data_IF_709361823766
#
_entry.id   IF_709361823766
#
_cell.length_a   1.000
_cell.length_b   1.000
_cell.length_c   1.000
_cell.angle_alpha   90.00
_cell.angle_beta   90.00
_cell.angle_gamma   90.00
#
_symmetry.space_group_name_H-M   'P 1'
#
loop_
_entity.id
_entity.type
_entity.pdbx_description
1 polymer ?
#
# COMPACT_ATOMS: atom_id res chain seq x y z
N UNK A 1 8.39 10.21 17.37
CA UNK A 1 7.30 9.78 16.09
C UNK A 1 6.15 9.63 16.98
N UNK A 2 5.12 9.64 16.27
CA UNK A 2 3.84 9.21 17.48
C UNK A 2 3.54 7.76 17.02
N UNK A 3 3.01 7.03 18.09
CA UNK A 3 3.07 5.38 18.37
C UNK A 3 1.59 4.90 17.77
N UNK A 4 0.65 5.79 17.81
CA UNK A 4 -0.78 5.12 17.51
C UNK A 4 -0.86 4.42 16.02
N UNK A 5 -1.71 3.68 16.40
CA UNK A 5 -1.76 2.94 15.05
C UNK A 5 -2.49 3.51 13.59
N UNK A 6 -2.30 3.64 12.83
CA UNK A 6 -2.39 4.19 11.69
C UNK A 6 -3.46 4.08 11.06
N UNK A 7 -4.65 4.70 10.35
CA UNK A 7 -5.86 4.37 9.64
C UNK A 7 -4.82 4.22 8.07
N UNK A 8 -5.02 3.29 7.57
CA UNK A 8 -4.54 2.70 5.94
C UNK A 8 -5.77 3.15 5.12
N UNK A 9 -5.03 3.89 3.94
CA UNK A 9 -5.87 3.84 2.46
C UNK A 9 -5.53 3.28 1.40
N UNK A 10 -6.29 2.45 0.91
CA UNK A 10 -5.82 1.62 -0.04
C UNK A 10 -6.28 1.99 -1.73
N UNK A 11 -5.74 2.94 -2.25
CA UNK A 11 -6.60 3.41 -3.49
C UNK A 11 -5.86 2.63 -5.23
N UNK A 12 -7.11 2.31 -5.53
CA UNK A 12 -6.88 1.81 -6.66
C UNK A 12 -6.78 0.38 -7.06
N UNK A 13 -6.87 -0.67 -6.00
CA UNK A 13 -6.58 -2.23 -5.88
C UNK A 13 -7.76 -3.24 -6.40
N UNK A 14 -7.81 -2.93 -7.88
CA UNK A 14 -9.67 -3.08 -8.59
C UNK A 14 -9.07 -4.89 -8.64
N UNK A 15 -7.76 -5.35 -9.02
CA UNK A 15 -7.85 -6.59 -9.68
C UNK A 15 -7.64 -7.33 -8.40
N UNK A 16 -7.59 -8.43 -8.81
CA UNK A 16 -7.55 -9.99 -8.11
C UNK A 16 -6.14 -9.70 -7.18
N UNK A 17 -5.21 -9.49 -8.14
CA UNK A 17 -3.49 -9.39 -7.83
C UNK A 17 -3.33 -8.15 -6.92
N UNK A 18 -4.27 -6.40 -7.27
CA UNK A 18 -4.31 -5.27 -6.33
C UNK A 18 -4.70 -5.58 -5.18
N UNK A 19 -6.11 -6.58 -4.97
CA UNK A 19 -6.76 -7.06 -3.73
C UNK A 19 -5.85 -7.86 -2.40
N UNK A 20 -5.20 -8.74 -3.64
CA UNK A 20 -4.09 -9.79 -2.62
C UNK A 20 -2.95 -9.05 -2.49
N UNK A 21 -2.90 -7.94 -2.72
CA UNK A 21 -1.01 -7.13 -2.34
C UNK A 21 -1.89 -6.40 -1.31
N UNK A 22 -2.80 -5.53 -1.15
CA UNK A 22 -3.61 -4.79 -0.27
C UNK A 22 -3.66 -5.50 1.18
N UNK A 23 -4.28 -6.93 0.52
CA UNK A 23 -4.37 -7.84 1.65
C UNK A 23 -3.03 -7.88 2.55
N UNK A 24 -1.93 -8.19 1.62
CA UNK A 24 -0.86 -8.38 2.26
C UNK A 24 -0.02 -7.05 3.25
N UNK A 25 -0.93 -5.91 2.70
CA UNK A 25 0.03 -4.20 2.96
C UNK A 25 -0.87 -4.32 4.26
N UNK A 26 -2.03 -4.17 4.57
CA UNK A 26 -3.27 -3.97 5.05
C UNK A 26 -2.65 -4.55 6.58
N UNK A 27 -2.24 -5.69 6.29
CA UNK A 27 -2.06 -6.74 7.65
C UNK A 27 -0.77 -6.84 8.04
N UNK A 28 -0.07 -5.50 7.92
CA UNK A 28 1.32 -5.38 8.13
C UNK A 28 1.32 -4.21 9.40
N UNK A 29 -0.20 -3.68 9.62
CA UNK A 29 -0.45 -2.46 10.53
C UNK A 29 -1.47 -3.29 11.40
N UNK A 30 -1.77 -2.99 12.92
CA UNK A 30 -2.80 -3.65 13.23
C UNK A 30 -3.85 -2.79 13.45
N UNK A 31 -5.17 -2.87 13.80
CA UNK A 31 -6.07 -2.41 13.87
C UNK A 31 -5.99 -1.07 14.45
N UNK A 32 -6.45 0.19 13.80
CA UNK A 32 -6.30 1.63 14.62
C UNK A 32 -8.02 1.89 15.00
N UNK A 33 -7.58 2.84 16.45
CA UNK A 33 -8.72 3.23 16.93
C UNK A 33 -9.57 4.28 16.09
N UNK A 34 -11.10 4.47 16.18
CA UNK A 34 -11.63 5.81 15.58
C UNK A 34 -11.16 6.90 15.42
N UNK A 35 -10.65 7.64 16.72
CA UNK A 35 -9.90 8.46 16.89
C UNK A 35 -8.48 8.87 16.50
N UNK A 36 -7.89 8.17 15.72
CA UNK A 36 -6.52 7.95 15.28
C UNK A 36 -6.32 9.26 14.42
N UNK A 37 -5.75 10.31 14.30
CA UNK A 37 -5.05 11.28 13.38
C UNK A 37 -4.23 10.89 12.95
N UNK A 38 -3.55 9.54 12.55
CA UNK A 38 -2.42 9.24 11.63
C UNK A 38 -2.92 8.34 10.72
N UNK A 39 -2.59 8.81 9.30
CA UNK A 39 -2.79 7.84 8.15
C UNK A 39 -1.95 7.52 7.39
N UNK A 40 -1.97 5.92 6.59
CA UNK A 40 -0.77 5.42 5.38
C UNK A 40 -1.50 5.35 4.69
N UNK A 41 -1.02 5.80 3.38
CA UNK A 41 -1.71 5.98 2.15
C UNK A 41 -0.97 5.02 1.38
N UNK A 42 -1.48 4.08 0.55
CA UNK A 42 -1.15 3.16 -0.69
C UNK A 42 -1.68 3.52 -1.33
N UNK A 43 -1.39 4.34 -2.26
CA UNK A 43 -1.91 4.82 -4.01
C UNK A 43 -1.04 3.75 -5.15
N UNK A 44 -2.06 3.15 -5.69
CA UNK A 44 -1.85 2.54 -6.93
C UNK A 44 -2.09 3.33 -8.12
N UNK A 45 -1.12 3.72 -8.91
CA UNK A 45 -0.80 4.43 -10.08
C UNK A 45 0.01 3.69 -10.94
N UNK A 46 -0.51 2.85 -12.09
CA UNK A 46 0.38 2.15 -13.26
C UNK A 46 1.04 1.22 -12.86
N UNK A 47 0.47 0.39 -11.84
CA UNK A 47 1.44 -0.51 -10.57
C UNK A 47 2.72 0.11 -9.96
N UNK A 48 2.92 0.96 -10.04
CA UNK A 48 3.38 2.20 -8.66
C UNK A 48 2.48 2.24 -7.99
N UNK A 49 3.03 1.83 -6.25
CA UNK A 49 2.54 1.82 -5.68
C UNK A 49 2.88 3.12 -4.69
N UNK A 50 2.70 4.22 -4.55
CA UNK A 50 2.56 5.51 -4.07
C UNK A 50 2.85 5.60 -2.48
N UNK A 51 3.69 5.32 -1.74
CA UNK A 51 3.46 5.03 0.05
C UNK A 51 4.01 6.97 0.32
N UNK A 52 2.64 7.07 1.32
CA UNK A 52 2.70 8.56 2.09
C UNK A 52 1.91 8.16 3.40
N UNK A 53 2.98 8.99 4.57
CA UNK A 53 2.41 8.85 5.64
C UNK A 53 2.51 10.07 6.22
N UNK A 54 1.00 10.39 6.65
CA UNK A 54 0.62 11.87 6.88
C UNK A 54 -0.01 11.78 8.50
N UNK A 55 0.00 13.27 9.16
CA UNK A 55 -1.14 13.06 10.40
C UNK A 55 -2.08 14.19 9.69
N UNK A 56 -3.42 13.94 9.94
CA UNK A 56 -4.45 14.91 9.96
C UNK A 56 -4.64 15.73 10.92
N UNK A 57 -4.81 17.08 10.47
CA UNK A 57 -5.52 17.80 11.44
C UNK A 57 -6.48 18.36 11.08
N UNK A 58 -7.92 18.36 12.08
CA UNK A 58 -9.32 19.22 11.84
C UNK A 58 -9.34 20.36 12.59
N UNK A 59 -9.30 21.55 11.64
CA UNK A 59 -9.53 22.88 12.06
C UNK A 59 -11.13 22.63 13.12
N UNK A 60 -11.33 24.04 13.37
CA UNK A 60 -12.68 24.11 14.18
C UNK A 60 -14.29 24.13 12.81
N UNK A 61 -13.65 23.70 11.88
CA UNK A 61 -14.91 23.40 10.65
C UNK A 61 -15.20 21.90 9.90
N UNK A 62 -15.95 21.83 9.70
CA UNK A 62 -15.96 20.14 8.66
C UNK A 62 -15.66 20.17 7.30
N UNK A 63 -14.73 21.68 6.70
CA UNK A 63 -14.41 21.62 5.89
C UNK A 63 -12.60 21.91 5.59
N UNK A 64 -11.76 21.96 6.67
CA UNK A 64 -10.92 21.99 6.33
C UNK A 64 -10.03 21.30 7.59
N UNK A 65 -9.82 20.14 6.53
CA UNK A 65 -8.58 19.00 7.12
C UNK A 65 -7.46 19.67 6.38
N UNK A 66 -6.34 19.65 7.16
CA UNK A 66 -5.04 20.10 7.07
C UNK A 66 -4.07 18.43 7.00
N UNK A 67 -3.25 18.06 6.18
CA UNK A 67 -2.49 16.82 6.28
C UNK A 67 -0.93 17.56 6.34
N UNK A 68 -0.01 17.45 7.45
CA UNK A 68 1.32 16.74 7.75
C UNK A 68 1.82 16.03 7.59
N UNK A 69 2.98 15.98 6.46
CA UNK A 69 3.98 14.87 6.18
C UNK A 69 4.53 14.73 7.22
N UNK A 70 4.58 13.17 7.47
CA UNK A 70 5.49 12.91 9.07
C UNK A 70 6.76 11.76 8.63
N UNK A 71 6.29 10.95 7.43
CA UNK A 71 7.07 9.93 7.28
C UNK A 71 7.91 9.75 5.51
N UNK A 72 8.31 8.37 5.12
CA UNK A 72 9.19 8.66 3.82
C UNK A 72 8.51 8.76 2.63
N UNK A 73 9.08 9.15 2.03
CA UNK A 73 8.30 9.19 0.39
C UNK A 73 8.85 8.33 0.03
N UNK A 74 7.65 6.97 -0.88
CA UNK A 74 8.88 6.05 -1.56
C UNK A 74 7.17 5.18 -2.44
N UNK A 75 8.28 4.95 -3.95
CA UNK A 75 6.99 4.33 -4.22
C UNK A 75 7.13 2.55 -4.02
N UNK A 76 6.74 1.80 -4.62
CA UNK A 76 6.76 0.43 -4.37
C UNK A 76 6.42 0.02 -6.01
N UNK A 77 7.13 -0.85 -6.38
CA UNK A 77 6.53 -2.01 -7.77
C UNK A 77 6.55 -3.46 -6.89
N UNK A 78 5.27 -3.97 -7.25
CA UNK A 78 5.40 -6.00 -6.87
C UNK A 78 6.00 -6.07 -8.20
N UNK A 79 6.80 -6.91 -7.78
CA UNK A 79 7.89 -8.20 -8.86
C UNK A 79 7.91 -9.40 -8.24
N UNK A 80 7.19 -9.92 -7.65
CA UNK A 80 7.08 -11.42 -6.96
C UNK A 80 6.50 -11.25 -5.85
N UNK A 81 5.35 -12.40 -5.58
CA UNK A 81 4.31 -13.18 -4.81
C UNK A 81 4.91 -14.25 -4.29
N UNK A 82 5.06 -15.00 -3.41
CA UNK A 82 5.54 -16.56 -2.74
C UNK A 82 4.75 -16.68 -1.87
N UNK A 83 3.95 -18.16 -2.08
CA UNK A 83 3.32 -18.95 -0.85
C UNK A 83 4.30 -19.56 0.20
N UNK A 84 4.72 -18.78 0.87
CA UNK A 84 6.10 -19.14 1.71
C UNK A 84 6.58 -17.76 2.26
N UNK A 85 7.86 -18.59 3.43
CA UNK A 85 8.89 -17.51 3.88
C UNK A 85 9.82 -17.05 3.48
N UNK A 86 10.68 -15.60 3.87
CA UNK A 86 11.63 -15.54 3.05
C UNK A 86 12.83 -16.47 3.20
N UNK A 87 13.21 -17.28 4.33
CA UNK A 87 13.85 -18.17 4.19
C UNK A 87 13.53 -19.70 2.79
N UNK A 88 12.27 -19.81 2.56
CA UNK A 88 11.73 -21.02 1.64
C UNK A 88 12.27 -20.71 0.60
N UNK A 89 13.18 -20.77 -0.23
CA UNK A 89 13.32 -20.64 -1.47
C UNK A 89 13.03 -21.20 -2.28
N UNK A 90 12.48 -22.49 -2.30
CA UNK A 90 11.49 -23.63 -2.95
C UNK A 90 10.28 -22.87 -2.69
N UNK A 91 9.78 -22.35 -2.22
CA UNK A 91 8.14 -21.98 -1.81
C UNK A 91 7.76 -21.35 -3.27
N UNK A 92 6.36 -22.28 -3.51
CA UNK A 92 5.57 -22.16 -4.77
C UNK A 92 5.58 -20.61 -4.85
N UNK A 93 5.66 -19.83 -6.18
CA UNK A 93 5.20 -18.61 -6.98
C UNK A 93 4.37 -18.29 -7.18
N UNK A 94 3.16 -17.67 -6.62
CA UNK A 94 1.75 -17.45 -6.73
C UNK A 94 1.56 -16.49 -8.10
N UNK A 95 2.36 -15.20 -7.83
CA UNK A 95 3.04 -14.40 -9.27
C UNK A 95 4.32 -13.65 -9.20
N UNK A 96 4.69 -13.45 -10.79
CA UNK A 96 5.28 -12.98 -10.72
C UNK A 96 6.00 -12.06 -12.06
N UNK A 97 6.34 -10.60 -11.55
CA UNK A 97 6.64 -9.98 -12.96
C UNK A 97 7.50 -10.57 -13.98
N UNK A 98 7.19 -10.53 -15.14
CA UNK A 98 8.20 -10.70 -16.94
C UNK A 98 8.20 -9.67 -17.63
N UNK A 99 9.14 -8.95 -17.40
CA UNK A 99 9.36 -8.03 -17.80
C UNK A 99 9.61 -8.15 -19.75
N UNK A 100 10.17 -9.16 -19.75
CA UNK A 100 10.74 -9.18 -21.81
C UNK A 100 9.90 -9.94 -22.22
N UNK A 101 8.15 -9.99 -21.77
CA UNK A 101 7.15 -10.30 -22.39
C UNK A 101 6.83 -8.99 -23.32
N UNK A 102 6.36 -9.14 -24.86
CA UNK A 102 6.02 -8.21 -25.42
C UNK A 102 4.59 -7.50 -25.19
N UNK A 103 3.90 -7.97 -24.53
CA UNK A 103 2.39 -7.76 -23.91
C UNK A 103 2.62 -7.29 -22.53
N UNK A 104 3.94 -6.98 -21.58
CA UNK A 104 3.82 -6.90 -20.60
C UNK A 104 3.52 -5.23 -20.37
N UNK A 105 4.36 -4.33 -20.69
CA UNK A 105 4.02 -3.12 -20.87
C UNK A 105 2.91 -2.39 -21.10
N UNK A 106 2.05 -2.58 -21.55
CA UNK A 106 0.51 -2.46 -22.20
C UNK A 106 -0.23 -2.93 -20.82
N UNK A 107 -0.07 -3.54 -20.01
CA UNK A 107 -0.60 -4.42 -19.33
C UNK A 107 -1.04 -4.02 -17.28
N UNK A 108 -1.87 -3.41 -16.62
CA UNK A 108 -1.76 -3.05 -15.78
C UNK A 108 -1.97 -4.41 -14.99
N UNK A 109 -1.02 -4.72 -13.74
CA UNK A 109 -1.88 -5.95 -13.06
C UNK A 109 -2.48 -5.48 -11.72
N UNK A 110 -2.06 -4.24 -10.67
CA UNK A 110 -2.31 -4.07 -9.55
C UNK A 110 -3.97 -3.43 -9.90
#
# INVERSE_FOLDING_TARGET
>A
MPEAYPHIILDNFETKLGERTANILKHLFPVPKPDTKRIVTFANKSDYISFRHHIYEKQAGPKSVELKEIGPRFELRLYQIKLGTVDQAEAQTEWVIRPYMNTTRKRNFL
#
